data_IF_558818401028
#
_entry.id   IF_558818401028
#
_cell.length_a   1.000
_cell.length_b   1.000
_cell.length_c   1.000
_cell.angle_alpha   90.00
_cell.angle_beta   90.00
_cell.angle_gamma   90.00
#
_symmetry.space_group_name_H-M   'P 1'
#
loop_
_entity.id
_entity.type
_entity.pdbx_description
1 polymer ?
#
# COMPACT_ATOMS: atom_id res chain seq x y z
N UNK A 1 -3.58 30.99 -11.09
CA UNK A 1 -2.58 31.62 -10.06
C UNK A 1 -1.47 31.00 -10.59
N UNK A 2 -0.42 31.25 -11.03
CA UNK A 2 0.83 30.82 -11.03
C UNK A 2 1.89 30.70 -10.04
N UNK A 3 1.99 29.59 -9.27
CA UNK A 3 2.62 29.31 -7.92
C UNK A 3 4.36 29.44 -8.46
N UNK A 4 5.00 30.35 -7.92
CA UNK A 4 5.94 30.11 -7.91
C UNK A 4 6.97 29.38 -6.55
N UNK A 5 7.60 28.26 -6.69
CA UNK A 5 7.89 27.60 -5.40
C UNK A 5 9.03 28.46 -5.19
N UNK A 6 9.62 29.01 -3.73
CA UNK A 6 10.76 29.40 -3.87
C UNK A 6 11.80 28.29 -4.24
N UNK A 7 13.14 29.20 -5.18
CA UNK A 7 13.84 28.14 -5.73
C UNK A 7 15.15 28.00 -4.29
N UNK A 8 15.23 27.33 -3.36
CA UNK A 8 16.34 27.18 -2.54
C UNK A 8 17.27 26.29 -3.16
N UNK A 9 18.72 26.79 -3.86
CA UNK A 9 19.13 25.75 -4.52
C UNK A 9 19.89 24.68 -3.49
N UNK A 10 19.47 23.32 -3.66
CA UNK A 10 19.61 22.39 -3.08
C UNK A 10 19.36 21.39 -4.30
N UNK A 11 20.48 20.17 -4.17
CA UNK A 11 20.47 19.03 -5.02
C UNK A 11 18.66 18.94 -5.29
N UNK A 12 18.32 18.89 -6.20
CA UNK A 12 17.01 18.66 -6.39
C UNK A 12 16.51 17.07 -6.00
N UNK A 13 16.27 17.09 -4.57
CA UNK A 13 15.33 15.53 -4.62
C UNK A 13 14.11 15.73 -5.13
N UNK A 14 13.88 15.53 -6.14
CA UNK A 14 12.32 15.57 -6.53
C UNK A 14 11.21 14.55 -5.84
N UNK A 15 10.51 14.91 -4.85
CA UNK A 15 9.70 14.31 -4.38
C UNK A 15 8.51 14.37 -4.58
N UNK A 16 8.08 14.88 -5.47
CA UNK A 16 6.40 14.83 -6.12
C UNK A 16 5.78 13.36 -6.11
N UNK A 17 4.98 13.24 -6.29
CA UNK A 17 3.83 12.23 -6.71
C UNK A 17 4.54 12.47 -8.66
N UNK A 18 4.61 11.48 -8.88
CA UNK A 18 5.38 11.09 -10.24
C UNK A 18 4.19 10.03 -10.57
N UNK A 19 3.57 10.40 -11.67
CA UNK A 19 3.10 8.84 -12.72
C UNK A 19 3.35 9.11 -14.22
N UNK A 20 4.22 7.78 -14.33
CA UNK A 20 4.63 7.66 -15.99
C UNK A 20 4.35 6.98 -16.55
N UNK A 21 4.20 6.88 -17.96
CA UNK A 21 4.17 5.49 -18.51
C UNK A 21 4.39 6.16 -20.52
N UNK A 22 5.29 5.05 -20.88
CA UNK A 22 5.23 4.85 -22.99
C UNK A 22 3.99 5.10 -23.14
N UNK A 23 2.71 4.92 -23.08
CA UNK A 23 2.02 5.62 -23.79
C UNK A 23 1.36 6.46 -23.08
N UNK A 24 0.18 7.12 -23.86
CA UNK A 24 -0.79 8.31 -23.39
C UNK A 24 -1.32 7.95 -22.50
N UNK A 25 -1.99 8.76 -21.56
CA UNK A 25 -2.77 8.41 -20.02
C UNK A 25 -3.30 9.51 -19.45
N UNK A 26 -4.08 9.62 -18.71
CA UNK A 26 -4.91 10.84 -18.12
C UNK A 26 -5.41 10.39 -16.50
N UNK A 27 -5.50 11.39 -15.33
CA UNK A 27 -5.89 11.28 -14.81
C UNK A 27 -6.77 12.14 -13.50
N UNK A 28 -7.79 11.56 -13.04
CA UNK A 28 -9.66 12.76 -12.85
C UNK A 28 -9.46 12.17 -11.53
N UNK A 29 -10.24 12.67 -10.63
CA UNK A 29 -11.09 12.81 -9.59
C UNK A 29 -12.43 12.59 -9.78
N UNK A 30 -13.56 11.77 -9.67
CA UNK A 30 -15.05 12.79 -9.58
C UNK A 30 -15.30 13.62 -8.35
N UNK A 31 -14.71 13.43 -6.98
CA UNK A 31 -14.86 13.81 -6.02
C UNK A 31 -13.40 13.92 -4.98
N UNK A 32 -13.28 15.23 -4.94
CA UNK A 32 -11.94 15.44 -4.60
C UNK A 32 -12.65 15.43 -2.99
N UNK A 33 -11.28 14.31 -2.76
CA UNK A 33 -11.12 13.99 -0.82
C UNK A 33 -10.02 15.15 -0.02
N UNK A 34 -9.35 15.89 -0.43
CA UNK A 34 -8.02 16.64 0.21
C UNK A 34 -9.38 17.55 0.69
N UNK A 35 -8.47 18.16 1.59
CA UNK A 35 -8.56 19.19 2.64
C UNK A 35 -7.76 20.61 3.03
N UNK A 36 -6.73 20.57 2.12
CA UNK A 36 -6.05 21.61 1.73
C UNK A 36 -5.87 22.19 0.19
N UNK A 37 -4.62 22.07 -0.64
CA UNK A 37 -4.66 22.24 -1.88
C UNK A 37 -3.71 20.67 -2.63
N UNK A 38 -4.33 20.65 -3.90
CA UNK A 38 -3.96 19.93 -4.83
C UNK A 38 -2.79 20.50 -6.25
N UNK A 39 -2.00 20.74 -6.81
CA UNK A 39 -1.18 21.34 -7.75
C UNK A 39 -0.58 20.15 -8.53
N UNK A 40 -0.51 19.93 -10.01
CA UNK A 40 -0.35 19.20 -11.00
C UNK A 40 0.82 20.08 -11.82
N UNK A 41 1.94 19.38 -12.51
CA UNK A 41 2.58 19.90 -13.57
C UNK A 41 2.52 18.85 -14.14
N UNK A 42 2.76 19.18 -16.00
CA UNK A 42 3.58 18.55 -17.29
C UNK A 42 5.47 18.62 -16.90
N UNK A 43 5.89 19.56 -16.24
CA UNK A 43 7.10 19.73 -16.52
C UNK A 43 7.98 20.53 -15.61
N UNK A 44 7.40 19.78 -14.08
CA UNK A 44 7.90 20.28 -13.17
C UNK A 44 8.21 21.96 -12.75
N UNK A 45 7.87 22.65 -13.93
CA UNK A 45 7.72 24.51 -14.10
C UNK A 45 6.94 25.13 -13.46
N UNK A 46 6.28 24.40 -14.18
CA UNK A 46 4.55 25.32 -14.16
C UNK A 46 3.47 24.41 -13.54
N UNK A 47 3.50 24.95 -12.11
CA UNK A 47 2.07 24.27 -11.26
C UNK A 47 0.73 24.79 -11.59
N UNK A 48 -0.64 23.75 -11.73
CA UNK A 48 -1.51 24.67 -11.89
C UNK A 48 -2.29 23.86 -10.50
N UNK A 49 -3.09 24.79 -10.18
CA UNK A 49 -4.21 24.25 -8.86
C UNK A 49 -5.00 22.93 -9.68
N UNK A 50 -5.11 21.72 -8.98
CA UNK A 50 -5.72 20.90 -9.50
C UNK A 50 -7.18 20.55 -8.71
N UNK A 51 -8.61 20.51 -9.57
CA UNK A 51 -9.62 20.29 -8.77
C UNK A 51 -10.27 19.00 -8.81
N UNK A 52 -9.40 18.20 -9.19
CA UNK A 52 -9.98 16.49 -9.51
C UNK A 52 -10.48 16.67 -11.19
N UNK A 53 -10.59 17.59 -11.85
CA UNK A 53 -10.85 17.64 -13.15
C UNK A 53 -9.33 16.65 -14.20
N UNK A 54 -10.03 16.15 -15.10
CA UNK A 54 -9.22 15.09 -15.82
C UNK A 54 -8.05 16.14 -16.24
N UNK A 55 -6.93 15.25 -16.32
CA UNK A 55 -5.55 15.76 -17.07
C UNK A 55 -5.07 14.85 -17.73
N UNK A 56 -4.48 15.53 -18.97
CA UNK A 56 -3.64 14.42 -19.63
C UNK A 56 -2.03 14.29 -19.54
N UNK A 57 -1.45 13.56 -19.27
CA UNK A 57 0.06 13.44 -19.47
C UNK A 57 0.66 14.34 -20.73
N UNK A 58 1.67 15.26 -20.42
CA UNK A 58 2.75 15.65 -21.91
C UNK A 58 3.73 14.99 -21.94
N UNK A 59 3.90 13.99 -23.44
CA UNK A 59 5.20 13.69 -23.77
C UNK A 59 6.50 14.47 -23.62
N UNK A 60 7.43 13.85 -23.41
CA UNK A 60 8.74 13.68 -23.35
C UNK A 60 9.72 12.70 -23.54
N UNK A 61 10.42 12.95 -24.65
CA UNK A 61 12.00 11.99 -24.60
C UNK A 61 11.20 10.40 -24.48
N UNK A 62 10.25 10.21 -25.46
CA UNK A 62 9.02 8.78 -25.42
C UNK A 62 8.71 8.31 -24.14
N UNK A 63 8.06 9.06 -22.99
CA UNK A 63 7.58 9.23 -22.21
C UNK A 63 6.66 10.24 -21.51
N UNK A 64 5.39 9.95 -21.26
CA UNK A 64 4.11 10.75 -20.71
C UNK A 64 4.12 11.04 -18.92
N UNK A 65 4.52 12.01 -18.87
CA UNK A 65 4.57 11.88 -17.30
C UNK A 65 3.64 12.83 -16.86
N UNK A 66 2.96 13.26 -15.76
CA UNK A 66 2.50 13.97 -15.10
C UNK A 66 2.64 13.83 -13.26
N UNK A 67 2.76 14.89 -12.63
CA UNK A 67 3.46 15.48 -11.52
C UNK A 67 2.66 16.01 -10.58
N UNK A 68 2.45 15.43 -9.29
CA UNK A 68 1.66 16.31 -8.04
C UNK A 68 2.25 16.44 -6.95
N UNK A 69 1.58 17.60 -6.30
CA UNK A 69 2.45 18.14 -4.76
C UNK A 69 1.13 19.00 -4.41
N UNK A 70 1.12 18.67 -2.93
CA UNK A 70 0.06 19.50 -2.15
C UNK A 70 0.72 20.42 -1.06
N UNK A 71 -0.32 20.53 -0.85
CA UNK A 71 0.36 22.35 0.69
C UNK A 71 -1.14 21.99 1.47
N UNK A 72 -0.64 22.15 2.63
CA UNK A 72 -1.57 22.13 3.95
C UNK A 72 -2.76 20.80 4.07
N UNK A 73 -3.04 19.83 3.30
CA UNK A 73 -3.84 19.19 3.33
C UNK A 73 -2.56 17.81 4.69
N UNK A 74 -4.00 17.20 5.49
CA UNK A 74 -3.88 16.21 6.07
C UNK A 74 -4.35 14.88 5.58
N UNK A 75 -4.94 14.94 4.77
CA UNK A 75 -5.91 13.51 3.96
C UNK A 75 -5.81 14.19 2.33
N UNK A 76 -5.92 13.23 1.47
CA UNK A 76 -6.06 13.14 -0.15
C UNK A 76 -7.14 12.53 -0.27
N UNK A 77 -7.69 11.43 0.40
CA UNK A 77 -8.60 10.57 -0.27
C UNK A 77 -10.21 10.31 1.16
N UNK A 78 -10.33 9.42 1.14
CA UNK A 78 -11.22 9.36 2.49
C UNK A 78 -12.61 8.34 2.17
N UNK A 79 -12.05 7.38 1.22
CA UNK A 79 -13.00 5.93 0.69
C UNK A 79 -13.11 5.81 -0.50
N UNK A 80 -14.19 5.03 -0.63
CA UNK A 80 -14.17 4.66 -2.12
C UNK A 80 -14.75 5.65 -3.25
N UNK A 81 -15.80 6.92 -2.87
CA UNK A 81 -15.83 7.36 -3.59
C UNK A 81 -15.12 9.22 -3.68
N UNK A 82 -13.77 8.70 -3.32
CA UNK A 82 -12.74 9.77 -3.38
C UNK A 82 -11.31 9.15 -4.46
N UNK A 83 -11.96 8.15 -5.06
CA UNK A 83 -10.36 7.72 -5.59
C UNK A 83 -10.23 8.26 -6.49
N UNK A 84 -9.23 7.96 -7.05
CA UNK A 84 -8.31 8.41 -8.24
C UNK A 84 -8.80 7.68 -9.71
N UNK A 85 -8.82 7.87 -10.71
CA UNK A 85 -9.01 7.12 -11.85
C UNK A 85 -7.83 6.98 -12.87
N UNK A 86 -7.19 6.33 -13.08
CA UNK A 86 -6.12 6.47 -14.21
C UNK A 86 -6.37 5.83 -15.44
N UNK A 87 -6.59 6.84 -16.92
CA UNK A 87 -6.72 6.01 -17.64
C UNK A 87 -5.90 6.13 -18.85
N UNK A 88 -5.25 4.78 -19.21
CA UNK A 88 -4.18 4.11 -19.77
C UNK A 88 -3.72 3.06 -19.48
N UNK A 89 -1.96 3.12 -19.88
CA UNK A 89 -1.90 1.29 -19.55
C UNK A 89 -0.52 1.59 -19.23
N UNK A 90 -0.39 0.89 -18.55
CA UNK A 90 1.53 0.62 -18.22
C UNK A 90 1.86 2.28 -17.32
N UNK A 91 0.74 2.28 -16.55
CA UNK A 91 1.42 3.40 -15.92
C UNK A 91 1.90 3.14 -14.42
N UNK A 92 3.25 3.72 -14.30
CA UNK A 92 4.20 3.68 -12.99
C UNK A 92 3.77 4.80 -11.65
N UNK A 93 3.87 4.43 -10.73
CA UNK A 93 4.13 5.78 -9.97
C UNK A 93 4.88 5.77 -8.82
N UNK A 94 5.92 6.59 -8.99
CA UNK A 94 6.67 6.69 -8.09
C UNK A 94 6.84 8.20 -7.11
N UNK A 95 8.73 8.49 -6.23
CA UNK A 95 8.18 9.75 -5.44
C UNK A 95 7.40 9.15 -4.06
N UNK A 96 7.43 10.29 -3.11
CA UNK A 96 7.18 9.94 -2.22
C UNK A 96 5.52 10.71 -1.86
N UNK A 97 4.37 10.00 -1.53
CA UNK A 97 2.90 10.09 -1.07
C UNK A 97 2.93 10.90 -0.54
N UNK A 98 3.30 11.76 0.59
CA UNK A 98 3.12 12.36 1.37
C UNK A 98 3.76 13.78 1.13
N UNK A 99 4.11 13.90 -0.35
CA UNK A 99 4.60 14.92 -0.94
C UNK A 99 3.14 16.02 -1.68
N UNK A 100 1.89 14.89 -1.54
CA UNK A 100 0.50 15.51 -1.63
C UNK A 100 -0.20 16.35 -0.42
N UNK A 101 0.32 15.83 1.13
CA UNK A 101 -0.01 16.24 1.81
C UNK A 101 0.60 17.85 2.28
N UNK A 102 1.51 17.90 2.16
CA UNK A 102 2.78 19.07 2.40
C UNK A 102 3.72 18.97 1.78
N UNK A 103 4.04 19.18 0.39
CA UNK A 103 5.86 18.92 -0.05
C UNK A 103 6.46 20.17 0.39
N UNK A 104 6.39 21.25 1.50
CA UNK A 104 7.44 21.64 2.02
C UNK A 104 7.91 21.40 2.96
N UNK A 105 7.19 20.57 3.71
CA UNK A 105 7.30 19.49 5.14
C UNK A 105 7.94 18.49 4.50
N UNK A 106 7.96 17.75 3.37
CA UNK A 106 8.50 16.67 2.80
C UNK A 106 9.78 17.08 2.45
N UNK A 107 9.70 18.19 1.67
CA UNK A 107 10.94 18.63 1.25
C UNK A 107 12.20 19.64 2.17
N UNK A 108 11.87 19.33 3.28
CA UNK A 108 12.55 19.48 5.00
C UNK A 108 13.13 18.53 5.85
N UNK A 109 12.39 16.96 4.96
CA UNK A 109 13.31 16.18 5.39
C UNK A 109 12.27 15.29 6.49
N UNK A 110 11.33 16.28 6.74
CA UNK A 110 9.79 16.05 8.13
C UNK A 110 8.65 15.13 7.51
N UNK A 111 7.79 14.63 7.79
CA UNK A 111 5.96 14.02 7.97
C UNK A 111 5.40 14.69 8.22
N UNK A 112 4.60 15.55 7.07
CA UNK A 112 3.13 15.95 7.06
C UNK A 112 2.70 15.18 8.55
N UNK A 113 1.26 15.74 9.04
CA UNK A 113 0.34 15.29 9.41
C UNK A 113 -0.60 14.42 8.71
N UNK A 114 -0.94 13.50 9.43
CA UNK A 114 -1.93 12.41 8.86
C UNK A 114 -3.33 12.24 9.24
N UNK A 115 -4.62 12.24 8.79
CA UNK A 115 -6.04 12.17 9.12
C UNK A 115 -6.02 10.97 9.00
N UNK A 116 -7.14 10.61 9.99
CA UNK A 116 -7.82 8.98 9.66
C UNK A 116 -8.43 9.40 8.78
N UNK A 117 -8.12 7.78 7.62
CA UNK A 117 -8.50 7.82 6.11
C UNK A 117 -7.44 8.27 5.38
N UNK A 118 -6.11 8.74 5.70
CA UNK A 118 -5.91 9.79 4.79
C UNK A 118 -5.57 9.42 3.31
N UNK A 119 -5.33 8.05 3.12
CA UNK A 119 -5.13 8.07 1.90
C UNK A 119 -6.50 6.74 1.48
N UNK A 120 -7.69 5.84 2.52
CA UNK A 120 -8.31 5.27 2.10
C UNK A 120 -8.74 5.22 0.82
N UNK A 121 -8.26 3.86 -0.01
CA UNK A 121 -9.13 3.54 -1.41
C UNK A 121 -8.39 4.70 -2.68
N UNK A 122 -7.32 5.42 -2.52
CA UNK A 122 -6.73 6.27 -3.44
C UNK A 122 -7.03 5.72 -4.70
N UNK A 123 -6.23 4.71 -4.92
CA UNK A 123 -5.52 3.68 -6.21
C UNK A 123 -6.42 2.66 -6.58
N UNK A 124 -7.81 2.59 -5.37
CA UNK A 124 -8.40 1.19 -5.62
C UNK A 124 -9.40 1.08 -7.08
N UNK A 125 -9.09 -0.49 -7.14
CA UNK A 125 -9.58 -0.68 -8.86
C UNK A 125 -8.03 0.64 -9.92
N UNK A 126 -7.15 0.79 -9.83
CA UNK A 126 -6.02 0.99 -10.56
C UNK A 126 -5.66 0.05 -11.59
N UNK A 127 -6.28 -0.47 -12.47
CA UNK A 127 -5.99 -2.19 -13.19
C UNK A 127 -4.41 -1.19 -13.91
N UNK A 128 -4.06 -0.29 -14.56
CA UNK A 128 -3.35 0.16 -15.08
C UNK A 128 -1.93 0.30 -14.52
N UNK A 129 -2.22 0.90 -13.08
CA UNK A 129 -0.97 0.83 -12.23
C UNK A 129 -0.30 -0.47 -11.97
N UNK A 130 1.50 -0.21 -12.48
CA UNK A 130 2.41 -1.08 -12.47
C UNK A 130 2.96 -1.10 -11.33
N UNK A 131 3.43 0.06 -10.90
CA UNK A 131 4.76 0.32 -9.53
C UNK A 131 3.83 1.48 -8.53
N UNK A 132 4.29 1.42 -7.39
CA UNK A 132 3.48 2.10 -6.10
C UNK A 132 4.58 3.53 -6.32
N UNK A 133 4.26 4.53 -5.29
CA UNK A 133 4.88 5.24 -4.73
C UNK A 133 5.79 4.80 -2.98
N UNK A 134 6.36 5.58 -2.61
CA UNK A 134 7.20 5.18 -1.22
C UNK A 134 6.27 5.71 -0.22
N UNK A 135 5.86 5.05 0.49
CA UNK A 135 4.94 5.13 1.91
C UNK A 135 5.78 5.50 3.34
N UNK A 136 6.48 6.33 3.25
CA UNK A 136 7.79 6.02 4.86
C UNK A 136 6.85 6.44 6.02
N UNK A 137 5.53 6.90 6.09
CA UNK A 137 5.07 7.17 7.52
C UNK A 137 5.70 5.88 8.42
N UNK A 138 6.12 6.19 9.67
CA UNK A 138 6.36 5.52 10.46
C UNK A 138 5.48 4.59 12.34
N UNK A 139 4.53 6.04 11.82
CA UNK A 139 3.57 6.16 12.90
C UNK A 139 1.88 6.35 11.93
N UNK A 140 0.93 5.57 12.07
CA UNK A 140 -0.36 5.59 11.35
C UNK A 140 -1.50 5.87 11.92
N UNK A 141 -2.61 6.36 11.15
CA UNK A 141 -3.51 6.68 12.01
C UNK A 141 -5.08 5.80 11.38
N UNK A 142 -5.91 5.95 11.86
CA UNK A 142 -7.19 4.47 11.54
C UNK A 142 -7.54 4.78 9.74
N UNK A 143 -7.27 3.67 9.55
CA UNK A 143 -7.70 3.34 8.35
C UNK A 143 -6.66 3.61 7.34
N UNK A 144 -5.52 4.33 7.75
CA UNK A 144 -4.48 5.40 6.87
C UNK A 144 -4.68 5.27 5.14
N UNK A 145 -4.21 3.75 5.17
CA UNK A 145 -3.91 2.84 4.02
C UNK A 145 -5.37 2.12 3.54
N UNK A 146 -6.55 2.02 4.42
CA UNK A 146 -7.13 1.11 4.16
C UNK A 146 -7.52 0.99 2.61
N UNK A 147 -7.51 -0.53 1.83
CA UNK A 147 -7.90 -0.60 0.71
C UNK A 147 -6.99 0.31 -0.39
N UNK A 148 -5.84 0.78 -0.21
CA UNK A 148 -5.14 1.67 -1.02
C UNK A 148 -5.32 1.59 -2.35
N UNK A 149 -4.21 -0.12 -2.74
CA UNK A 149 -4.31 -0.60 -3.97
C UNK A 149 -4.93 -1.55 -4.05
N UNK A 150 -6.50 -2.10 -3.72
CA UNK A 150 -7.27 -3.21 -3.43
C UNK A 150 -7.74 -3.42 -4.98
N UNK A 151 -7.66 -4.01 -5.84
CA UNK A 151 -7.89 -4.56 -7.07
C UNK A 151 -6.93 -3.95 -8.55
N UNK A 152 -5.45 -3.51 -7.72
CA UNK A 152 -4.87 -3.01 -8.50
C UNK A 152 -4.07 -4.33 -9.43
N UNK A 153 -4.44 -4.78 -10.13
CA UNK A 153 -4.15 -6.22 -10.48
C UNK A 153 -2.86 -6.14 -12.22
N UNK A 154 -2.59 -4.88 -12.26
CA UNK A 154 -1.36 -5.14 -12.86
C UNK A 154 0.32 -5.02 -11.89
N UNK A 155 -0.07 -4.72 -10.70
CA UNK A 155 0.60 -4.33 -9.20
C UNK A 155 1.44 -5.93 -9.08
N UNK A 156 2.83 -5.50 -9.72
CA UNK A 156 3.97 -6.57 -9.73
C UNK A 156 4.60 -6.56 -8.43
N UNK A 157 4.80 -5.12 -7.86
CA UNK A 157 5.53 -5.06 -6.73
C UNK A 157 5.19 -4.76 -5.39
N UNK A 158 5.72 -3.90 -4.37
CA UNK A 158 5.05 -3.28 -3.27
C UNK A 158 6.05 -2.73 -2.75
N UNK A 159 5.46 -1.16 -1.82
CA UNK A 159 6.37 -0.45 -1.10
C UNK A 159 7.42 -0.85 0.38
N UNK A 160 8.34 -0.23 0.47
CA UNK A 160 8.43 -0.53 2.08
C UNK A 160 7.13 -0.68 2.94
N UNK A 161 7.01 -0.74 3.99
CA UNK A 161 6.09 -0.57 4.97
C UNK A 161 6.86 -0.19 5.94
N UNK A 162 7.27 0.66 6.37
CA UNK A 162 7.85 1.18 7.85
C UNK A 162 7.51 1.19 8.99
N UNK A 163 6.23 1.47 9.06
CA UNK A 163 5.29 1.71 10.02
C UNK A 163 5.56 0.66 11.31
N UNK A 164 5.75 1.11 12.09
CA UNK A 164 5.65 0.15 14.10
C UNK A 164 5.03 0.66 14.83
N UNK A 165 4.36 2.12 14.38
CA UNK A 165 3.40 2.50 15.49
C UNK A 165 1.82 2.16 14.41
N UNK A 166 1.10 1.53 14.65
CA UNK A 166 -0.40 0.88 14.10
C UNK A 166 -1.23 1.75 14.42
N UNK A 167 -2.37 1.76 13.99
CA UNK A 167 -3.78 1.94 14.19
C UNK A 167 -5.09 1.19 13.49
N UNK A 168 -6.30 1.65 13.64
CA UNK A 168 -7.34 0.32 13.77
C UNK A 168 -7.32 0.52 12.02
N UNK A 169 -7.12 -0.70 11.57
CA UNK A 169 -7.09 -1.27 9.84
C UNK A 169 -7.07 -0.38 9.15
N UNK A 170 -5.73 0.14 9.41
CA UNK A 170 -4.41 1.07 8.72
C UNK A 170 -4.26 0.63 7.83
N UNK A 171 -3.93 -0.74 7.81
CA UNK A 171 -3.57 -1.65 6.43
C UNK A 171 -4.74 -2.77 5.80
N UNK A 172 -6.03 -2.64 6.53
CA UNK A 172 -6.96 -3.19 6.15
C UNK A 172 -6.92 -3.39 4.41
N UNK A 173 -6.99 -4.65 3.86
CA UNK A 173 -7.36 -4.91 2.36
C UNK A 173 -6.39 -4.08 1.59
N UNK A 174 -5.35 -3.49 1.76
CA UNK A 174 -4.56 -2.79 1.64
C UNK A 174 -3.98 -3.26 -0.41
N UNK A 175 -4.08 -4.44 0.18
CA UNK A 175 -3.31 -5.56 -1.69
C UNK A 175 -4.54 -6.60 -1.96
N UNK A 176 -6.06 -6.48 -1.30
CA UNK A 176 -6.37 -7.04 -1.98
C UNK A 176 -6.99 -7.13 -3.25
N UNK A 177 -6.86 -7.88 -4.02
CA UNK A 177 -7.42 -8.40 -5.47
C UNK A 177 -5.95 -8.12 -6.63
N UNK A 178 -4.91 -7.94 -5.39
CA UNK A 178 -3.80 -7.60 -6.45
C UNK A 178 -2.93 -8.84 -7.12
N UNK A 179 -3.91 -9.52 -8.08
CA UNK A 179 -3.23 -10.69 -8.64
C UNK A 179 -2.49 -10.89 -9.47
N UNK A 180 -1.26 -9.57 -9.88
CA UNK A 180 0.13 -10.24 -10.49
C UNK A 180 1.01 -9.86 -8.98
N UNK A 181 0.62 -9.43 -7.92
CA UNK A 181 1.91 -8.86 -6.84
C UNK A 181 2.78 -10.58 -7.11
N UNK A 182 3.68 -10.65 -6.56
CA UNK A 182 4.80 -11.75 -6.45
C UNK A 182 4.82 -11.74 -5.10
N UNK A 183 5.76 -10.58 -4.44
CA UNK A 183 6.21 -10.14 -2.89
C UNK A 183 5.24 -9.69 -2.14
N UNK A 184 5.16 -10.07 -0.93
CA UNK A 184 4.81 -9.38 -0.14
C UNK A 184 6.00 -8.21 0.87
N UNK A 185 5.84 -7.18 1.20
CA UNK A 185 6.43 -6.63 2.06
C UNK A 185 7.10 -7.16 3.55
N UNK A 186 7.96 -6.42 4.21
CA UNK A 186 8.13 -7.12 5.57
C UNK A 186 7.04 -5.89 6.43
N UNK A 187 6.93 -6.80 7.36
CA UNK A 187 5.68 -6.15 8.48
C UNK A 187 6.52 -6.08 9.98
N UNK A 188 7.10 -5.12 10.17
CA UNK A 188 7.90 -4.74 11.49
C UNK A 188 7.17 -4.69 12.64
N UNK A 189 6.03 -4.46 12.78
CA UNK A 189 5.29 -3.66 14.13
C UNK A 189 5.11 -5.03 14.42
N UNK A 190 5.59 -5.09 15.93
CA UNK A 190 5.37 -5.80 17.05
C UNK A 190 4.13 -5.46 18.17
N UNK A 191 3.49 -3.96 18.09
CA UNK A 191 2.19 -4.05 18.59
C UNK A 191 1.43 -4.12 17.49
N UNK A 192 0.16 -4.56 17.42
CA UNK A 192 -1.13 -4.65 16.37
C UNK A 192 -2.15 -3.82 17.47
N UNK A 193 -3.18 -3.24 16.47
CA UNK A 193 -4.31 -2.70 16.81
C UNK A 193 -5.33 -3.82 15.94
N UNK A 194 -6.73 -3.19 16.22
CA UNK A 194 -7.89 -4.00 15.72
C UNK A 194 -7.51 -3.91 14.13
N UNK A 195 -7.73 -5.10 13.48
CA UNK A 195 -7.87 -5.59 12.27
C UNK A 195 -6.87 -4.40 11.25
N UNK A 196 -6.12 -4.58 12.06
CA UNK A 196 -4.67 -3.81 11.33
C UNK A 196 -3.88 -4.39 9.95
N UNK A 197 -4.27 -5.98 9.66
CA UNK A 197 -3.86 -6.48 8.29
C UNK A 197 -4.43 -7.36 8.23
N UNK A 198 -5.81 -6.98 8.25
CA UNK A 198 -7.27 -8.06 7.63
C UNK A 198 -7.33 -7.70 6.14
N UNK A 199 -7.47 -8.95 5.99
CA UNK A 199 -7.41 -9.04 4.70
C UNK A 199 -6.67 -8.59 3.58
N UNK A 200 -5.23 -8.33 3.80
CA UNK A 200 -4.39 -7.50 3.09
C UNK A 200 -4.10 -8.04 2.43
N UNK A 201 -3.90 -9.46 2.01
CA UNK A 201 -3.61 -9.75 0.75
C UNK A 201 -4.09 -10.59 0.01
N UNK A 202 -5.51 -10.62 0.90
CA UNK A 202 -7.08 -11.51 0.27
C UNK A 202 -6.79 -11.85 -1.21
N UNK A 203 -7.13 -12.99 -2.16
CA UNK A 203 -6.82 -12.83 -3.65
C UNK A 203 -5.58 -12.25 -4.59
N UNK A 204 -4.65 -12.20 -3.95
CA UNK A 204 -2.86 -12.18 -4.50
C UNK A 204 -2.48 -13.67 -4.89
N UNK A 205 -3.40 -13.96 -6.19
CA UNK A 205 -3.18 -14.99 -6.30
C UNK A 205 -1.87 -15.58 -6.83
N UNK A 206 -1.26 -14.27 -7.58
CA UNK A 206 0.38 -14.89 -8.08
C UNK A 206 1.38 -14.76 -6.69
N UNK A 207 1.13 -14.29 -5.27
CA UNK A 207 2.19 -13.91 -4.35
C UNK A 207 2.76 -15.11 -3.56
N UNK A 208 4.06 -15.43 -3.91
CA UNK A 208 5.31 -16.29 -3.46
C UNK A 208 5.60 -15.62 -2.22
N UNK A 209 5.99 -14.92 -1.35
CA UNK A 209 6.19 -14.90 -0.36
C UNK A 209 5.27 -14.40 1.24
N UNK A 210 5.86 -14.98 2.30
CA UNK A 210 4.68 -14.68 3.22
C UNK A 210 6.20 -13.58 4.03
N UNK A 211 4.95 -12.43 4.63
CA UNK A 211 5.99 -12.01 5.41
C UNK A 211 5.79 -12.56 7.24
N UNK A 212 7.33 -12.14 8.06
CA UNK A 212 7.38 -13.01 8.83
C UNK A 212 6.33 -12.07 10.14
N UNK A 213 5.70 -12.60 10.84
CA UNK A 213 4.94 -11.73 11.97
C UNK A 213 5.50 -11.68 13.28
N UNK A 214 6.13 -10.67 13.64
CA UNK A 214 6.72 -10.44 14.93
C UNK A 214 5.93 -10.57 16.04
N UNK A 215 4.88 -9.87 16.15
CA UNK A 215 3.85 -9.92 17.36
C UNK A 215 3.59 -10.93 18.01
N UNK A 216 3.99 -10.91 19.57
CA UNK A 216 3.68 -12.02 20.55
C UNK A 216 2.50 -11.42 21.02
N UNK A 217 1.54 -10.69 20.73
CA UNK A 217 0.26 -10.27 21.35
C UNK A 217 -0.67 -10.09 20.20
N UNK A 218 -1.76 -10.67 19.24
CA UNK A 218 -2.39 -10.32 18.74
C UNK A 218 -3.76 -9.51 19.15
N UNK A 219 -4.59 -8.87 18.48
CA UNK A 219 -5.58 -8.36 18.26
C UNK A 219 -6.80 -8.80 17.61
N UNK A 220 -8.05 -8.58 18.10
CA UNK A 220 -9.34 -8.79 17.13
C UNK A 220 -9.35 -8.57 15.84
N UNK A 221 -9.10 -9.91 15.16
CA UNK A 221 -8.98 -9.83 13.63
C UNK A 221 -8.00 -9.09 12.89
N UNK A 222 -6.79 -8.80 13.83
CA UNK A 222 -5.61 -8.76 13.00
C UNK A 222 -4.88 -8.96 11.59
N UNK A 223 -5.18 -10.08 11.56
CA UNK A 223 -4.62 -11.06 10.62
C UNK A 223 -5.90 -12.06 9.98
N UNK A 224 -7.32 -11.58 10.20
CA UNK A 224 -8.44 -12.21 9.41
C UNK A 224 -7.87 -12.27 7.97
N UNK A 225 -8.56 -13.36 7.43
CA UNK A 225 -8.35 -13.13 6.23
C UNK A 225 -7.58 -12.87 5.20
N UNK A 226 -6.04 -12.47 5.84
CA UNK A 226 -4.58 -12.01 5.46
C UNK A 226 -4.54 -12.18 4.21
N UNK A 227 -4.48 -14.01 4.12
CA UNK A 227 -3.60 -14.32 2.96
C UNK A 227 -4.87 -15.35 2.11
N UNK A 228 -6.17 -15.04 2.52
CA UNK A 228 -7.56 -15.93 1.55
C UNK A 228 -7.09 -15.84 0.01
N UNK A 229 -7.63 -16.72 -0.43
CA UNK A 229 -7.72 -17.51 -2.11
C UNK A 229 -6.20 -16.78 -2.28
N UNK A 230 -4.81 -16.61 -1.95
CA UNK A 230 -3.53 -16.79 -2.51
C UNK A 230 -3.23 -18.47 -2.39
N UNK A 231 -3.57 -18.90 -3.96
CA UNK A 231 -3.48 -20.23 -4.51
C UNK A 231 -1.85 -20.15 -4.55
N UNK A 232 -0.85 -19.45 -4.51
CA UNK A 232 0.63 -19.71 -4.66
C UNK A 232 1.04 -19.12 -3.12
N UNK A 233 0.52 -19.26 -1.98
CA UNK A 233 0.67 -19.10 -1.00
C UNK A 233 0.50 -20.81 -0.13
N UNK A 234 1.60 -21.95 -0.41
CA UNK A 234 1.64 -23.14 0.83
C UNK A 234 2.11 -23.80 1.45
N UNK A 235 0.83 -24.18 2.37
CA UNK A 235 1.33 -24.05 4.34
C UNK A 235 1.08 -25.79 3.84
N UNK A 236 1.80 -26.89 4.80
CA UNK A 236 1.72 -28.05 5.35
C UNK A 236 1.96 -28.16 7.21
N UNK A 237 1.08 -28.75 7.64
CA UNK A 237 1.30 -29.25 9.23
C UNK A 237 2.34 -29.44 9.36
N UNK A 238 3.25 -30.64 8.45
CA UNK A 238 4.17 -31.59 8.46
C UNK A 238 5.72 -31.02 7.32
N UNK A 239 6.70 -31.19 8.36
CA UNK A 239 8.00 -30.96 7.44
C UNK A 239 7.83 -31.79 6.26
N UNK A 240 8.34 -31.56 5.05
CA UNK A 240 8.32 -32.61 3.85
C UNK A 240 10.01 -32.33 2.88
N UNK A 241 10.06 -32.43 1.63
CA UNK A 241 11.01 -32.10 1.24
C UNK A 241 10.66 -31.21 0.07
N UNK A 242 9.15 -30.66 0.17
CA UNK A 242 8.67 -29.68 -0.65
C UNK A 242 8.19 -28.62 0.46
N UNK A 243 8.15 -29.02 1.74
CA UNK A 243 7.87 -27.82 2.86
C UNK A 243 9.18 -28.28 3.68
N UNK A 244 9.82 -27.32 3.45
CA UNK A 244 11.21 -27.35 4.58
C UNK A 244 11.44 -26.35 5.11
N UNK A 245 10.76 -24.89 5.17
CA UNK A 245 11.23 -23.91 5.77
C UNK A 245 9.37 -23.74 6.88
N UNK A 246 10.04 -23.58 8.44
CA UNK A 246 9.42 -23.74 9.02
C UNK A 246 8.78 -21.71 9.28
N UNK A 247 7.33 -22.02 9.70
CA UNK A 247 6.56 -20.91 9.61
C UNK A 247 5.58 -20.67 10.42
N UNK A 248 5.62 -19.81 11.26
CA UNK A 248 4.78 -20.04 12.93
C UNK A 248 4.78 -18.31 13.42
N UNK A 249 3.69 -18.04 14.07
CA UNK A 249 3.01 -17.39 14.59
C UNK A 249 2.43 -17.43 15.99
N UNK A 250 3.25 -16.09 17.21
CA UNK A 250 4.41 -15.45 16.54
C UNK A 250 5.81 -16.19 15.67
N UNK A 251 6.43 -15.63 14.96
CA UNK A 251 7.46 -15.78 14.35
C UNK A 251 8.49 -16.55 15.77
N UNK A 252 8.67 -15.93 16.74
CA UNK A 252 9.63 -16.27 17.84
C UNK A 252 8.71 -16.45 19.04
N UNK A 253 9.29 -16.83 20.27
CA UNK A 253 7.98 -17.02 21.71
C UNK A 253 6.89 -17.54 22.05
N UNK A 254 6.23 -17.50 22.96
CA UNK A 254 4.84 -17.60 22.78
C UNK A 254 4.27 -16.80 22.93
N UNK A 255 2.94 -16.93 21.74
CA UNK A 255 1.78 -15.77 21.46
C UNK A 255 0.85 -15.81 22.41
N UNK A 256 0.28 -14.49 22.18
CA UNK A 256 -1.63 -14.61 23.19
C UNK A 256 -2.32 -14.31 21.80
N UNK A 257 -3.56 -15.26 21.70
CA UNK A 257 -4.50 -14.70 20.80
C UNK A 257 -5.64 -13.53 20.83
N UNK A 258 -6.33 -13.32 19.91
CA UNK A 258 -7.63 -12.44 20.42
C UNK A 258 -8.80 -12.94 19.77
N UNK A 259 -9.62 -12.64 20.07
CA UNK A 259 -11.07 -12.57 18.97
C UNK A 259 -10.73 -12.75 17.33
N UNK A 260 -11.16 -13.64 16.51
CA UNK A 260 -10.71 -13.58 14.98
C UNK A 260 -9.55 -13.07 14.47
N UNK A 261 -8.46 -13.37 15.59
CA UNK A 261 -6.98 -12.92 15.19
C UNK A 261 -6.54 -13.56 13.36
N UNK A 262 -7.04 -15.02 13.63
CA UNK A 262 -6.50 -15.54 12.53
C UNK A 262 -7.81 -16.47 11.88
N UNK A 263 -8.34 -15.85 12.13
CA UNK A 263 -9.42 -16.76 11.39
C UNK A 263 -9.63 -16.66 9.78
N UNK A 264 -9.69 -17.74 8.98
CA UNK A 264 -9.73 -18.05 8.01
C UNK A 264 -8.04 -17.43 6.91
N UNK A 265 -7.60 -17.32 7.68
CA UNK A 265 -6.17 -16.88 7.47
C UNK A 265 -5.29 -17.16 5.73
N UNK A 266 -5.32 -19.05 6.24
CA UNK A 266 -5.01 -19.14 5.09
C UNK A 266 -6.47 -19.65 4.14
N UNK A 267 -7.46 -19.53 4.52
CA UNK A 267 -8.44 -20.21 3.24
C UNK A 267 -8.33 -19.87 1.74
N UNK A 268 -8.46 -21.12 1.30
CA UNK A 268 -8.00 -21.31 -0.29
C UNK A 268 -6.97 -20.72 -0.58
N UNK A 269 -5.75 -21.41 0.19
CA UNK A 269 -4.44 -21.19 -0.39
C UNK A 269 -4.02 -22.57 -0.86
N UNK A 270 -2.81 -22.48 -1.65
CA UNK A 270 -2.12 -23.82 -2.32
C UNK A 270 -1.40 -24.90 -1.05
N UNK A 271 -1.00 -26.05 -1.05
CA UNK A 271 -0.37 -26.48 -0.08
C UNK A 271 -1.44 -27.62 0.39
N UNK A 272 -1.31 -28.30 1.86
CA UNK A 272 -2.09 -29.02 2.52
C UNK A 272 -2.83 -28.78 3.49
N UNK A 273 -2.77 -27.68 4.10
CA UNK A 273 -3.22 -26.90 4.99
C UNK A 273 -3.40 -25.83 4.62
N UNK A 274 -5.05 -25.62 4.91
CA UNK A 274 -5.48 -24.24 4.89
C UNK A 274 -6.77 -24.07 5.55
N UNK A 275 -6.59 -23.00 6.12
CA UNK A 275 -7.84 -22.38 6.70
C UNK A 275 -7.60 -21.26 8.19
N UNK A 276 -7.87 -21.65 9.24
CA UNK A 276 -7.40 -21.18 10.55
C UNK A 276 -6.67 -21.60 10.94
N UNK A 277 -5.07 -20.91 10.81
CA UNK A 277 -3.92 -21.55 11.90
C UNK A 277 -3.53 -21.75 12.94
N UNK A 278 -3.25 -21.82 13.83
CA UNK A 278 -3.04 -22.08 15.54
C UNK A 278 -2.11 -21.33 15.67
N UNK A 279 -2.18 -20.45 16.61
CA UNK A 279 -1.44 -19.65 16.77
C UNK A 279 0.08 -20.11 18.06
N UNK A 280 1.27 -20.43 18.04
CA UNK A 280 2.31 -21.19 18.79
C UNK A 280 2.54 -22.25 18.04
N UNK A 281 1.87 -22.58 16.98
CA UNK A 281 1.92 -23.82 16.01
C UNK A 281 2.90 -23.72 15.17
N UNK A 282 4.18 -24.33 14.78
CA UNK A 282 4.69 -24.34 13.48
C UNK A 282 3.92 -25.53 12.65
N UNK A 283 3.98 -24.49 11.25
CA UNK A 283 3.70 -24.68 9.76
C UNK A 283 4.58 -24.99 9.08
N UNK A 284 4.85 -25.42 8.12
CA UNK A 284 6.35 -25.69 6.95
C UNK A 284 5.16 -24.94 5.72
N UNK A 285 6.36 -24.60 5.03
CA UNK A 285 6.18 -23.84 3.72
C UNK A 285 7.39 -23.84 2.63
N UNK A 286 6.83 -23.73 1.58
CA UNK A 286 7.91 -23.73 0.40
C UNK A 286 8.35 -22.56 -0.34
N UNK A 287 7.10 -21.23 0.57
CA UNK A 287 7.49 -19.97 0.28
C UNK A 287 8.14 -19.23 1.01
N UNK A 288 9.50 -18.31 0.14
CA UNK A 288 9.92 -17.36 0.73
C UNK A 288 9.33 -16.59 2.17
N UNK A 289 10.09 -16.94 2.90
CA UNK A 289 9.80 -16.11 4.69
C UNK A 289 10.69 -14.79 4.69
N UNK A 290 9.71 -13.16 4.28
CA UNK A 290 10.61 -12.32 4.50
C UNK A 290 10.30 -11.30 5.32
#
# INVERSE_FOLDING_TARGET
>A
MIYNFPRKKRKQITNYLTFSSPNPFSIRVETPGWDGKLYYSTDTKRWVEWTGNEVNATEADGIYALYFSGTGNTKIAGGSSYKWTLNGSSISCTGNIESLLDYETVAAGHHPTLADSCYSSMFSGCTSLTTVPSLPATTLTDSCYSYMFSGCRSLTTVPSLPATTLARSCYSSMFSNCTSLTTAPSLPATTLTYSCYSSMFSDCRSLTTVPSLPATTLTDYCYNYMFRGCTNIKLAISKSREYDKEYRIPKSGNGVTATRALDNMFMQTGGTFTGTPSINTTYYTSNTIV
#
